data_IF_117144682889
#
_entry.id   IF_117144682889
#
_cell.length_a   1.000
_cell.length_b   1.000
_cell.length_c   1.000
_cell.angle_alpha   90.00
_cell.angle_beta   90.00
_cell.angle_gamma   90.00
#
_symmetry.space_group_name_H-M   'P 1'
#
loop_
_entity.id
_entity.type
_entity.pdbx_description
1 polymer ?
#
# COMPACT_ATOMS: atom_id res chain seq x y z
N UNK A 1 -1.36 19.86 -39.20
CA UNK A 1 -1.30 18.76 -38.61
C UNK A 1 -1.39 18.86 -37.20
N UNK A 2 -1.72 18.64 -36.68
CA UNK A 2 -2.12 18.77 -34.83
C UNK A 2 -1.51 18.03 -34.11
N UNK A 3 -0.18 19.23 -33.38
CA UNK A 3 0.65 18.58 -32.06
C UNK A 3 -0.31 17.68 -31.50
N UNK A 4 0.23 16.53 -31.50
CA UNK A 4 -0.15 14.91 -30.23
C UNK A 4 -0.43 15.92 -28.68
N UNK A 5 -1.38 16.40 -28.11
CA UNK A 5 -1.61 16.79 -27.19
C UNK A 5 -1.30 15.89 -25.72
N UNK A 6 -0.16 16.35 -25.43
CA UNK A 6 0.76 15.96 -23.94
C UNK A 6 -0.20 15.38 -23.43
N UNK A 7 -0.70 14.37 -23.20
CA UNK A 7 -1.38 13.74 -21.96
C UNK A 7 -0.99 13.54 -20.97
N UNK A 8 -1.57 14.76 -19.82
CA UNK A 8 -0.72 14.67 -18.39
C UNK A 8 -0.20 13.49 -18.05
N UNK A 9 1.02 13.02 -17.21
CA UNK A 9 1.46 12.14 -16.57
C UNK A 9 0.40 12.31 -15.12
N UNK A 10 0.17 11.35 -14.81
CA UNK A 10 -0.64 11.09 -13.62
C UNK A 10 0.94 10.19 -12.13
N UNK A 11 1.26 11.27 -11.19
CA UNK A 11 2.39 10.12 -10.19
C UNK A 11 0.94 8.78 -9.66
N UNK A 12 2.02 8.03 -9.53
CA UNK A 12 1.25 6.83 -8.82
C UNK A 12 2.03 6.20 -7.94
N UNK A 13 1.55 5.36 -6.91
CA UNK A 13 1.99 4.18 -5.82
C UNK A 13 1.71 3.33 -5.96
N UNK A 14 2.27 2.14 -6.08
CA UNK A 14 1.96 0.67 -6.55
C UNK A 14 2.43 0.30 -4.53
N UNK A 15 1.37 -0.59 -4.04
CA UNK A 15 1.47 -1.00 -2.43
C UNK A 15 1.48 -2.41 -3.27
N UNK A 16 2.67 -3.43 -2.94
CA UNK A 16 2.81 -4.85 -3.48
C UNK A 16 2.19 -5.13 -2.29
N UNK A 17 1.60 -6.06 -2.41
CA UNK A 17 1.70 -7.50 -1.28
C UNK A 17 1.76 -8.63 -1.26
N UNK A 18 2.31 -9.01 -0.37
CA UNK A 18 3.53 -10.63 -0.39
C UNK A 18 4.41 -10.20 -0.80
N UNK A 19 4.98 -9.65 -0.76
CA UNK A 19 6.67 -8.86 -1.33
C UNK A 19 7.86 -9.13 0.14
N UNK A 20 8.54 -10.21 -0.45
CA UNK A 20 9.80 -10.08 1.03
C UNK A 20 8.73 -11.10 2.35
N UNK A 21 8.31 -11.73 1.64
CA UNK A 21 7.10 -12.81 2.78
C UNK A 21 6.86 -14.26 2.08
N UNK A 22 7.20 -15.19 2.84
CA UNK A 22 6.93 -16.69 2.41
C UNK A 22 8.17 -17.15 1.37
N UNK A 23 8.75 -16.76 1.20
CA UNK A 23 9.78 -16.82 0.40
C UNK A 23 9.90 -16.66 -0.95
N UNK A 24 9.16 -15.58 -1.39
CA UNK A 24 9.23 -14.17 -2.07
C UNK A 24 9.96 -13.87 -2.16
N UNK A 25 10.94 -13.32 -2.66
CA UNK A 25 12.13 -12.09 -2.54
C UNK A 25 12.49 -11.91 -3.70
N UNK A 26 11.85 -10.43 -3.76
CA UNK A 26 11.94 -9.66 -4.82
C UNK A 26 12.88 -8.20 -4.31
N UNK A 27 14.07 -8.23 -4.81
CA UNK A 27 15.19 -7.30 -5.10
C UNK A 27 14.40 -5.64 -5.28
N UNK A 28 14.81 -4.58 -5.34
CA UNK A 28 14.52 -3.18 -5.21
C UNK A 28 14.92 -2.83 -6.74
N UNK A 29 15.49 -3.29 -7.19
CA UNK A 29 16.56 -3.07 -8.27
C UNK A 29 15.93 -3.73 -9.50
N UNK A 30 15.37 -5.45 -9.27
CA UNK A 30 14.62 -5.89 -9.90
C UNK A 30 12.94 -5.87 -10.32
N UNK A 31 12.50 -4.75 -9.00
CA UNK A 31 11.31 -4.21 -8.92
C UNK A 31 11.18 -2.81 -9.72
N UNK A 32 12.70 -1.99 -9.85
CA UNK A 32 12.56 -1.23 -10.09
C UNK A 32 12.94 -1.09 -11.93
N UNK A 33 13.46 -2.39 -12.08
CA UNK A 33 13.38 -2.67 -14.14
C UNK A 33 12.11 -3.12 -14.26
N UNK A 34 11.26 -4.09 -13.56
CA UNK A 34 10.19 -4.67 -14.23
C UNK A 34 9.36 -3.11 -14.60
N UNK A 35 8.82 -1.83 -13.64
CA UNK A 35 8.19 -0.93 -14.02
C UNK A 35 8.61 0.11 -14.83
N UNK A 36 10.24 0.35 -14.80
CA UNK A 36 10.77 0.79 -15.88
C UNK A 36 10.71 0.50 -17.35
N UNK A 37 11.78 -0.27 -17.35
CA UNK A 37 12.14 -0.79 -18.72
C UNK A 37 10.87 -1.91 -19.21
N UNK A 38 9.90 -3.03 -18.34
CA UNK A 38 8.92 -3.59 -18.99
C UNK A 38 7.62 -2.87 -19.42
N UNK A 39 7.73 -2.32 -18.19
CA UNK A 39 6.15 -1.60 -18.34
C UNK A 39 6.32 -0.25 -18.98
N UNK A 40 7.56 0.03 -19.45
CA UNK A 40 7.66 1.58 -19.75
C UNK A 40 7.37 3.02 -19.06
N UNK A 41 6.99 2.83 -17.75
CA UNK A 41 6.68 3.81 -16.81
C UNK A 41 7.87 4.77 -16.68
N UNK A 42 7.15 6.03 -16.47
CA UNK A 42 8.35 7.31 -16.33
C UNK A 42 8.36 7.33 -14.52
N UNK A 43 9.63 7.96 -14.74
CA UNK A 43 10.22 8.73 -12.88
C UNK A 43 10.11 7.07 -12.01
N UNK A 44 10.59 6.11 -12.51
CA UNK A 44 10.17 5.10 -11.31
C UNK A 44 10.93 5.30 -10.14
N UNK A 45 10.82 4.75 -8.81
CA UNK A 45 11.59 4.77 -7.87
C UNK A 45 10.46 4.00 -6.69
N UNK A 46 11.70 2.79 -6.23
CA UNK A 46 11.32 2.19 -5.15
C UNK A 46 11.49 2.73 -3.90
N UNK A 47 10.78 2.27 -3.10
CA UNK A 47 10.74 3.17 -1.24
C UNK A 47 11.16 1.98 -0.34
N UNK A 48 11.82 1.66 0.64
CA UNK A 48 11.89 0.19 0.86
C UNK A 48 12.03 -1.01 0.42
N UNK A 49 12.70 -1.80 1.31
CA UNK A 49 12.48 -3.08 0.65
C UNK A 49 11.21 -4.56 0.68
N UNK A 50 10.10 -3.35 0.89
CA UNK A 50 8.77 -3.74 1.00
C UNK A 50 8.02 -3.60 0.18
N UNK A 51 8.17 -3.35 -1.38
CA UNK A 51 7.27 -3.76 -2.43
C UNK A 51 6.64 -2.04 -2.49
N UNK A 52 7.38 -1.16 -1.94
CA UNK A 52 6.76 0.76 -2.71
C UNK A 52 7.01 0.86 -3.95
N UNK A 53 6.23 1.46 -4.86
CA UNK A 53 6.89 1.45 -5.87
C UNK A 53 5.64 3.46 -6.16
N UNK A 54 7.26 4.18 -6.76
CA UNK A 54 6.39 5.27 -7.32
C UNK A 54 6.67 5.09 -8.85
N UNK A 55 5.92 5.49 -9.84
CA UNK A 55 5.90 5.75 -11.26
C UNK A 55 4.78 7.00 -11.67
N UNK A 56 5.02 7.17 -13.03
CA UNK A 56 4.41 8.31 -13.79
C UNK A 56 4.24 7.26 -15.08
N UNK A 57 2.45 7.52 -15.14
CA UNK A 57 2.17 7.35 -16.50
C UNK A 57 0.87 8.00 -16.49
N UNK A 58 0.39 7.89 -18.15
CA UNK A 58 -0.59 9.07 -18.67
C UNK A 58 -1.90 7.84 -19.10
N UNK A 59 -1.47 6.52 -18.83
CA UNK A 59 -2.74 5.47 -18.37
C UNK A 59 -3.69 6.38 -17.54
N UNK A 60 -4.92 6.59 -17.78
CA UNK A 60 -6.11 6.83 -17.25
C UNK A 60 -6.83 5.93 -16.20
N UNK A 61 -7.18 5.14 -16.83
CA UNK A 61 -7.59 3.87 -15.87
C UNK A 61 -6.52 2.39 -14.83
N UNK A 62 -7.08 3.00 -13.81
CA UNK A 62 -6.47 2.54 -12.91
C UNK A 62 -6.91 1.31 -12.77
N UNK A 63 -7.93 0.49 -12.96
CA UNK A 63 -8.28 -0.78 -13.68
C UNK A 63 -7.63 -1.51 -14.47
N UNK A 64 -7.09 -0.73 -15.79
CA UNK A 64 -6.74 -1.62 -16.43
C UNK A 64 -5.09 -1.45 -16.36
N UNK A 65 -4.83 -0.63 -15.27
CA UNK A 65 -3.09 -0.01 -15.18
C UNK A 65 -2.73 -1.15 -13.83
N UNK A 66 -3.85 -1.42 -13.20
CA UNK A 66 -3.51 -2.79 -12.31
C UNK A 66 -3.17 -3.87 -12.73
N UNK A 67 -4.27 -4.18 -13.52
CA UNK A 67 -4.13 -5.44 -14.27
C UNK A 67 -2.73 -5.99 -14.98
N UNK A 68 -2.49 -4.23 -15.67
CA UNK A 68 -1.09 -4.83 -16.68
C UNK A 68 -0.11 -4.88 -15.39
N UNK A 69 -0.23 -4.10 -14.21
CA UNK A 69 1.16 -4.39 -13.49
C UNK A 69 1.27 -5.82 -12.73
N UNK A 70 -0.44 -6.19 -12.36
CA UNK A 70 -0.04 -7.48 -11.75
C UNK A 70 0.09 -8.93 -12.64
N UNK A 71 -0.48 -8.95 -13.96
CA UNK A 71 0.24 -9.56 -15.01
C UNK A 71 2.02 -9.57 -15.22
N UNK A 72 2.73 -8.28 -15.01
CA UNK A 72 3.69 -8.51 -15.57
C UNK A 72 4.07 -8.89 -14.23
N UNK A 73 4.40 -8.27 -12.62
CA UNK A 73 4.83 -9.25 -11.44
C UNK A 73 4.65 -10.73 -11.52
N UNK A 74 3.37 -11.07 -11.82
CA UNK A 74 3.26 -12.76 -12.47
C UNK A 74 3.79 -12.99 -13.24
N UNK A 75 4.29 -12.66 -14.17
CA UNK A 75 5.11 -13.37 -15.03
C UNK A 75 6.44 -13.11 -14.99
N UNK A 76 7.11 -12.27 -14.42
CA UNK A 76 8.33 -12.03 -13.85
C UNK A 76 8.21 -12.85 -13.04
N UNK A 77 8.12 -12.79 -11.59
CA UNK A 77 8.47 -13.12 -10.28
C UNK A 77 7.76 -14.72 -10.30
N UNK A 78 6.67 -14.71 -10.90
CA UNK A 78 6.25 -16.10 -10.38
C UNK A 78 5.38 -16.56 -9.35
N UNK A 79 4.99 -15.31 -9.07
CA UNK A 79 3.43 -15.25 -7.74
C UNK A 79 2.60 -14.64 -7.93
N UNK A 80 1.45 -15.16 -6.63
CA UNK A 80 -0.10 -14.11 -7.35
C UNK A 80 0.08 -12.50 -6.93
N UNK A 81 0.67 -11.72 -7.94
CA UNK A 81 0.55 -10.57 -7.01
C UNK A 81 -0.62 -10.04 -6.97
N UNK A 82 -0.84 -9.18 -5.94
CA UNK A 82 -1.97 -8.30 -5.70
C UNK A 82 -1.45 -6.67 -5.53
N UNK A 83 -1.95 -5.94 -5.89
CA UNK A 83 -1.53 -4.10 -5.61
C UNK A 83 -2.58 -3.38 -5.12
N UNK A 84 -2.52 -1.98 -3.90
CA UNK A 84 -2.76 -1.59 -4.13
C UNK A 84 -2.43 -0.43 -4.75
N UNK A 85 -3.54 0.00 -6.03
CA UNK A 85 -3.05 1.26 -6.48
C UNK A 85 -3.91 2.35 -6.57
N UNK A 86 -2.48 3.40 -5.93
CA UNK A 86 -3.34 4.88 -5.69
C UNK A 86 -2.49 5.70 -6.58
N UNK A 87 -2.70 7.40 -6.86
CA UNK A 87 -2.22 8.31 -6.88
C UNK A 87 -1.39 8.77 -5.62
N UNK A 88 -0.32 9.48 -5.51
CA UNK A 88 0.34 10.14 -5.23
C UNK A 88 -0.61 11.01 -3.91
N UNK A 89 -1.27 12.00 -4.68
CA UNK A 89 -2.20 12.82 -4.11
C UNK A 89 -3.03 12.00 -3.09
N UNK A 90 -3.91 10.89 -3.49
CA UNK A 90 -4.59 10.20 -2.76
C UNK A 90 -3.92 9.64 -1.38
N UNK A 91 -2.42 9.04 -1.45
CA UNK A 91 -1.41 8.54 -0.68
C UNK A 91 -1.09 9.90 0.72
N UNK A 92 -1.30 11.33 -0.20
CA UNK A 92 -1.06 12.58 0.44
C UNK A 92 -2.15 12.52 1.45
N UNK A 93 -3.37 12.73 0.93
CA UNK A 93 -4.50 13.06 1.38
C UNK A 93 -4.92 11.90 2.94
N UNK A 94 -4.41 10.28 2.51
CA UNK A 94 -4.77 9.60 3.93
C UNK A 94 -3.95 9.67 4.74
N UNK A 95 -2.56 9.90 4.42
CA UNK A 95 -1.17 10.24 5.84
C UNK A 95 -1.86 11.40 6.57
N UNK A 96 -2.44 12.56 5.63
CA UNK A 96 -2.64 13.55 6.07
C UNK A 96 -3.91 13.35 7.38
N UNK A 97 -4.79 12.40 6.49
CA UNK A 97 -6.08 12.23 8.02
C UNK A 97 -5.81 11.41 9.05
N UNK A 98 -4.36 11.00 8.94
CA UNK A 98 -4.11 9.66 10.37
C UNK A 98 -4.66 10.64 12.31
N UNK A 99 -5.22 10.06 12.40
CA UNK A 99 -5.90 10.36 13.67
C UNK A 99 -5.55 10.70 14.91
N UNK A 100 -4.42 9.77 15.25
CA UNK A 100 -3.90 9.62 16.67
C UNK A 100 -2.21 10.18 16.54
N UNK A 101 -1.41 10.06 17.73
CA UNK A 101 -0.41 10.50 17.74
C UNK A 101 0.51 10.38 16.94
N UNK A 102 1.59 11.01 15.95
CA UNK A 102 2.05 10.86 15.00
C UNK A 102 3.28 10.13 15.68
N UNK A 103 4.19 10.78 16.52
CA UNK A 103 5.16 10.69 16.97
C UNK A 103 4.94 10.25 18.56
N UNK A 104 5.28 9.12 18.68
CA UNK A 104 4.89 8.16 19.85
C UNK A 104 6.02 7.37 19.90
N UNK A 105 6.90 7.15 21.04
CA UNK A 105 8.20 6.33 21.66
C UNK A 105 7.23 5.14 21.75
N UNK A 106 6.29 4.84 22.11
CA UNK A 106 5.46 3.56 22.77
C UNK A 106 4.77 2.69 21.52
N UNK A 107 4.64 3.33 20.61
CA UNK A 107 3.24 2.79 19.62
C UNK A 107 4.08 3.07 18.61
N UNK A 108 3.90 2.64 17.35
CA UNK A 108 4.04 2.50 15.85
C UNK A 108 2.45 2.81 15.43
N UNK A 109 2.67 3.91 14.79
CA UNK A 109 1.27 4.43 13.74
C UNK A 109 1.44 3.83 12.46
N UNK A 110 0.56 3.22 11.98
CA UNK A 110 -0.31 2.59 10.32
C UNK A 110 -1.29 2.83 9.92
N UNK A 111 -0.91 2.80 8.42
CA UNK A 111 -2.03 2.43 7.40
C UNK A 111 -2.59 1.34 6.96
N UNK A 112 -3.83 0.48 6.93
CA UNK A 112 -4.26 -0.36 6.89
C UNK A 112 -4.75 -0.29 5.04
N UNK A 113 -4.46 -0.78 4.11
CA UNK A 113 -4.98 -0.29 3.04
C UNK A 113 -5.88 -1.63 2.72
N UNK A 114 -7.08 -1.63 1.91
CA UNK A 114 -7.76 -2.78 1.31
C UNK A 114 -8.42 -2.80 0.02
N UNK A 115 -8.28 -3.76 -0.59
CA UNK A 115 -8.97 -4.22 -2.00
C UNK A 115 -9.83 -3.23 -2.52
N UNK A 116 -11.17 -2.94 -1.45
CA UNK A 116 -12.10 -2.25 -1.12
C UNK A 116 -12.91 -1.98 -0.07
N UNK A 117 -13.81 -0.70 -0.10
CA UNK A 117 -14.19 -0.30 0.99
C UNK A 117 -15.23 -1.40 1.83
N UNK A 118 -15.96 -1.98 1.33
CA UNK A 118 -16.54 -3.09 2.22
C UNK A 118 -15.51 -4.27 2.88
N UNK A 119 -14.24 -4.06 2.37
CA UNK A 119 -13.16 -5.19 3.32
C UNK A 119 -13.05 -4.76 3.90
N UNK A 120 -12.61 -3.36 4.28
CA UNK A 120 -12.29 -2.61 5.19
C UNK A 120 -13.22 -2.28 6.16
N UNK A 121 -14.50 -2.33 5.96
CA UNK A 121 -15.80 -2.11 6.53
C UNK A 121 -15.97 -3.53 7.77
N UNK A 122 -15.56 -4.39 6.74
CA UNK A 122 -15.74 -6.04 7.27
C UNK A 122 -14.82 -5.89 8.23
N UNK A 123 -13.48 -5.85 8.35
CA UNK A 123 -12.86 -5.71 9.37
C UNK A 123 -12.58 -4.81 10.38
N UNK A 124 -13.67 -3.82 10.07
CA UNK A 124 -13.55 -3.21 11.41
C UNK A 124 -14.72 -3.39 12.33
N UNK A 125 -16.24 -3.59 11.65
CA UNK A 125 -17.02 -4.67 12.40
C UNK A 125 -16.43 -6.13 12.85
N UNK A 126 -15.58 -6.77 12.21
CA UNK A 126 -14.73 -7.99 12.99
C UNK A 126 -14.09 -7.65 14.11
N UNK A 127 -13.28 -6.53 14.19
CA UNK A 127 -12.36 -5.78 15.47
C UNK A 127 -13.30 -5.58 16.44
N UNK A 128 -14.13 -4.85 15.82
CA UNK A 128 -15.35 -4.52 17.15
C UNK A 128 -14.68 -3.35 18.14
N UNK A 129 -15.04 -3.33 19.45
CA UNK A 129 -14.46 -2.54 20.25
C UNK A 129 -13.16 -2.66 20.60
N UNK A 130 -11.97 -2.01 20.21
CA UNK A 130 -10.71 -2.43 20.66
C UNK A 130 -10.46 -1.73 22.19
N UNK A 131 -9.33 -2.54 22.92
CA UNK A 131 -9.06 -1.65 23.82
C UNK A 131 -8.17 -0.78 24.03
N UNK A 132 -8.24 0.68 23.90
CA UNK A 132 -7.59 1.59 23.79
C UNK A 132 -6.47 1.78 24.21
N UNK A 133 -6.12 1.10 25.65
CA UNK A 133 -4.78 1.23 26.14
C UNK A 133 -4.24 0.20 25.40
N UNK A 134 -4.52 -1.00 24.60
CA UNK A 134 -3.75 -1.68 23.88
C UNK A 134 -3.47 -1.16 22.28
N UNK A 135 -4.32 -0.95 21.56
CA UNK A 135 -4.31 -0.47 20.39
C UNK A 135 -5.25 0.32 19.75
N UNK A 136 -5.19 1.24 18.87
CA UNK A 136 -6.40 1.84 18.38
C UNK A 136 -6.49 1.51 16.84
N UNK A 137 -7.62 1.57 16.26
CA UNK A 137 -8.09 1.53 15.64
C UNK A 137 -9.58 2.29 14.76
N UNK A 138 -9.31 2.91 13.96
CA UNK A 138 -10.12 3.99 13.13
C UNK A 138 -10.64 3.82 11.50
N UNK A 139 -12.08 3.86 11.35
CA UNK A 139 -11.85 3.90 9.91
C UNK A 139 -11.40 5.35 8.99
N UNK A 140 -11.01 5.30 8.00
CA UNK A 140 -10.48 6.38 7.33
C UNK A 140 -10.89 6.22 5.92
N UNK A 141 -11.31 7.91 4.79
CA UNK A 141 -11.62 7.69 3.88
C UNK A 141 -10.63 6.13 2.64
N UNK A 142 -10.89 5.46 2.37
CA UNK A 142 -10.35 4.09 1.67
C UNK A 142 -9.47 3.82 2.75
N UNK A 143 -8.70 3.56 3.87
CA UNK A 143 -8.21 3.14 4.53
C UNK A 143 -8.71 2.76 6.01
N UNK A 144 -7.63 1.69 6.90
CA UNK A 144 -8.07 2.23 8.67
C UNK A 144 -6.88 2.40 9.27
N UNK A 145 -6.92 3.19 10.03
CA UNK A 145 -5.87 3.54 10.78
C UNK A 145 -5.78 2.98 12.02
N UNK A 146 -4.32 2.91 11.99
CA UNK A 146 -4.54 1.49 13.11
C UNK A 146 -3.03 2.26 13.88
N UNK A 147 -3.02 1.87 15.40
CA UNK A 147 -1.76 2.09 16.33
C UNK A 147 -1.68 1.10 17.19
N UNK A 148 -0.78 0.41 17.69
CA UNK A 148 -0.42 -0.41 18.36
C UNK A 148 1.09 -0.70 19.27
N UNK A 149 1.70 -1.23 20.12
CA UNK A 149 2.70 -0.48 20.93
C UNK A 149 3.45 -1.32 20.24
N UNK A 150 5.22 -0.27 20.23
CA UNK A 150 6.28 -1.25 19.27
C UNK A 150 6.32 -2.71 19.41
N UNK A 151 7.20 -2.99 18.57
CA UNK A 151 7.21 -4.62 18.80
C UNK A 151 5.94 -5.49 18.48
N UNK A 152 4.55 -5.52 18.83
CA UNK A 152 3.29 -5.81 18.84
C UNK A 152 2.83 -5.80 17.58
N UNK A 153 3.50 -5.53 16.56
CA UNK A 153 2.49 -5.28 15.13
C UNK A 153 2.09 -6.75 14.28
N UNK A 154 2.46 -8.08 15.20
CA UNK A 154 1.94 -9.17 15.00
C UNK A 154 1.04 -9.86 16.23
N UNK A 155 0.80 -9.15 17.23
CA UNK A 155 0.64 -9.80 18.35
C UNK A 155 -0.47 -9.48 19.18
N UNK A 156 -1.15 -8.40 18.71
CA UNK A 156 -2.37 -7.58 18.89
C UNK A 156 -4.13 -7.99 18.18
N UNK A 157 -4.80 -7.96 18.87
CA UNK A 157 -6.24 -8.43 18.54
C UNK A 157 -5.97 -8.01 16.77
N UNK A 158 -5.97 -6.90 16.10
CA UNK A 158 -6.28 -6.31 15.17
C UNK A 158 -5.21 -6.81 14.31
N UNK A 159 -4.25 -7.18 14.61
CA UNK A 159 -2.78 -8.31 13.78
C UNK A 159 -3.17 -9.43 13.68
N UNK A 160 -3.48 -9.78 14.42
CA UNK A 160 -4.36 -11.51 14.60
C UNK A 160 -5.63 -11.49 13.26
N UNK A 161 -6.32 -10.94 13.47
CA UNK A 161 -7.26 -10.31 12.56
C UNK A 161 -6.85 -10.00 11.23
N UNK A 162 -6.15 -9.65 10.71
CA UNK A 162 -6.00 -8.99 9.58
C UNK A 162 -4.53 -10.14 9.24
N UNK A 163 -4.19 -10.93 9.97
CA UNK A 163 -3.81 -12.14 9.62
C UNK A 163 -4.13 -13.16 9.22
N UNK A 164 -5.31 -13.00 9.51
CA UNK A 164 -6.22 -14.51 8.92
C UNK A 164 -6.44 -14.45 7.52
N UNK A 165 -6.32 -15.38 7.00
CA UNK A 165 -6.18 -15.64 5.27
C UNK A 165 -7.49 -14.72 4.74
N UNK A 166 -8.73 -14.66 4.61
CA UNK A 166 -9.22 -13.71 4.48
C UNK A 166 -9.08 -12.35 4.31
N UNK A 167 -8.61 -11.75 5.09
CA UNK A 167 -8.30 -10.28 5.03
C UNK A 167 -6.86 -10.05 4.70
N UNK A 168 -5.84 -11.36 5.17
CA UNK A 168 -4.22 -11.27 4.35
C UNK A 168 -4.35 -11.20 3.00
N UNK A 169 -5.26 -12.06 2.38
CA UNK A 169 -5.26 -11.60 0.94
C UNK A 169 -5.60 -10.35 0.17
N UNK A 170 -6.50 -9.86 0.75
CA UNK A 170 -7.31 -8.38 0.44
C UNK A 170 -7.18 -7.74 1.38
N UNK A 171 -5.95 -7.01 2.07
CA UNK A 171 -5.58 -6.05 2.60
C UNK A 171 -3.72 -5.72 2.52
N UNK A 172 -3.06 -4.47 2.97
CA UNK A 172 -2.02 -4.64 3.30
C UNK A 172 -1.51 -3.40 3.78
N UNK A 173 -0.41 -3.86 4.80
CA UNK A 173 -0.12 -2.56 5.95
C UNK A 173 1.05 -1.94 5.63
N UNK A 174 0.98 -0.32 6.58
CA UNK A 174 2.60 0.07 6.37
C UNK A 174 2.51 0.61 7.04
N UNK A 175 3.78 1.32 7.64
CA UNK A 175 4.13 1.73 8.74
C UNK A 175 3.79 3.85 8.18
N UNK A 176 2.93 4.62 8.91
CA UNK A 176 2.94 5.90 8.62
C UNK A 176 4.11 6.53 8.20
N UNK A 177 5.72 6.38 8.45
CA UNK A 177 6.96 6.78 8.18
C UNK A 177 7.20 6.26 6.70
N UNK A 178 6.81 4.66 6.43
CA UNK A 178 6.91 4.38 4.85
C UNK A 178 6.14 5.41 4.07
N UNK A 179 4.47 5.46 4.33
CA UNK A 179 3.78 6.08 3.70
C UNK A 179 4.17 7.21 3.36
N UNK A 180 4.70 8.30 3.89
CA UNK A 180 5.41 9.45 4.21
C UNK A 180 6.51 9.97 3.10
N UNK A 181 7.49 8.66 3.74
CA UNK A 181 8.87 8.58 2.09
C UNK A 181 8.10 8.46 1.37
N UNK A 182 6.69 7.62 0.75
CA UNK A 182 6.20 7.74 -0.99
C UNK A 182 5.98 9.06 -0.91
N UNK A 183 5.72 10.74 -0.36
CA UNK A 183 5.33 11.59 -0.34
C UNK A 183 6.95 12.70 -0.73
N UNK A 184 8.00 12.60 -0.23
CA UNK A 184 9.23 13.06 -0.50
C UNK A 184 9.69 12.45 -1.66
N UNK A 185 10.11 13.49 -2.38
CA UNK A 185 11.17 13.07 -3.98
C UNK A 185 10.33 12.91 -5.11
#
# INVERSE_FOLDING_TARGET
MASPKKTATTRHVALLRGVNVNGIAIKSAELKALFADELAFGAVRTVLASGNVLFDTDEADAAVLRTRIEQALRKRFGYDAWIVLLTQKQVADMAKGYPFERIDEERHPYIVFGSDAAMLDEVMEKAGTVDADVEQLKRGKGVLYWQCPRGESLATPVAKLLAKTRYRSSTTTRNLRTVEKLLTG
#
